data_IF_251750567093
#
_entry.id   IF_251750567093
#
_cell.length_a   1.000
_cell.length_b   1.000
_cell.length_c   1.000
_cell.angle_alpha   90.00
_cell.angle_beta   90.00
_cell.angle_gamma   90.00
#
_symmetry.space_group_name_H-M   'P 1'
#
loop_
_entity.id
_entity.type
_entity.pdbx_description
1 polymer ?
#
# COMPACT_ATOMS: atom_id res chain seq x y z
N UNK A 1 -19.44 18.28 -1.24
CA UNK A 1 -19.85 17.18 -0.79
C UNK A 1 -20.67 16.85 0.52
N UNK A 2 -21.79 15.86 0.88
CA UNK A 2 -21.82 16.04 2.38
C UNK A 2 -21.13 15.36 3.00
N UNK A 3 -21.39 15.12 4.62
CA UNK A 3 -20.22 14.82 5.53
C UNK A 3 -19.96 13.79 5.34
N UNK A 4 -21.42 12.69 5.04
CA UNK A 4 -21.22 11.56 5.33
C UNK A 4 -19.99 10.56 4.16
N UNK A 5 -20.27 11.09 2.99
CA UNK A 5 -19.36 11.07 1.97
C UNK A 5 -18.12 11.60 1.94
N UNK A 6 -17.51 12.63 2.76
CA UNK A 6 -15.99 12.79 3.41
C UNK A 6 -15.67 12.32 4.23
N UNK A 7 -16.05 11.47 5.30
CA UNK A 7 -16.04 10.49 6.12
C UNK A 7 -15.77 9.04 5.51
N UNK A 8 -16.88 8.96 4.79
CA UNK A 8 -16.31 7.45 3.99
C UNK A 8 -15.13 7.82 3.16
N UNK A 9 -14.55 9.16 2.07
CA UNK A 9 -13.74 8.84 1.39
C UNK A 9 -11.91 8.83 3.13
N UNK A 10 -12.44 9.25 3.55
CA UNK A 10 -11.46 9.49 5.12
C UNK A 10 -11.05 7.60 5.61
N UNK A 11 -12.28 7.58 5.84
CA UNK A 11 -12.03 5.66 6.45
C UNK A 11 -11.16 5.32 5.34
N UNK A 12 -11.77 5.15 3.99
CA UNK A 12 -11.03 4.65 2.49
C UNK A 12 -9.39 4.73 2.38
N UNK A 13 -9.47 5.94 2.77
CA UNK A 13 -7.96 6.73 2.73
C UNK A 13 -7.43 5.68 4.38
N UNK A 14 -7.89 5.91 5.01
CA UNK A 14 -7.32 4.97 6.12
C UNK A 14 -6.93 3.78 5.79
N UNK A 15 -7.83 2.84 5.05
CA UNK A 15 -7.58 1.41 5.22
C UNK A 15 -6.82 1.62 3.88
N UNK A 16 -6.75 1.97 3.10
CA UNK A 16 -5.52 1.62 1.91
C UNK A 16 -4.14 2.18 2.89
N UNK A 17 -3.85 2.99 3.52
CA UNK A 17 -2.91 3.17 3.98
C UNK A 17 -2.13 1.71 4.60
N UNK A 18 -3.38 1.38 5.68
CA UNK A 18 -3.34 -0.02 6.36
C UNK A 18 -2.54 -1.02 5.44
N UNK A 19 -3.40 -1.17 4.63
CA UNK A 19 -3.20 -2.24 3.80
C UNK A 19 -1.79 -1.91 2.64
N UNK A 20 -1.30 -0.96 2.54
CA UNK A 20 -0.31 -0.47 1.67
C UNK A 20 0.89 -0.93 3.00
N UNK A 21 0.84 -0.86 4.23
CA UNK A 21 1.57 -1.29 5.13
C UNK A 21 1.97 -2.47 5.17
N UNK A 22 0.66 -3.39 5.82
CA UNK A 22 0.93 -4.75 5.68
C UNK A 22 1.96 -5.35 4.85
N UNK A 23 0.83 -4.86 3.31
CA UNK A 23 1.70 -5.71 2.10
C UNK A 23 3.38 -5.27 2.23
N UNK A 24 3.61 -3.82 2.57
CA UNK A 24 4.78 -3.79 2.25
C UNK A 24 6.05 -4.71 3.36
N UNK A 25 5.45 -4.67 4.97
CA UNK A 25 5.86 -5.68 5.75
C UNK A 25 5.69 -7.03 5.27
N UNK A 26 4.51 -7.55 4.82
CA UNK A 26 4.62 -8.78 4.31
C UNK A 26 5.89 -9.24 3.16
N UNK A 27 6.02 -8.02 2.54
CA UNK A 27 6.77 -8.21 1.46
C UNK A 27 8.86 -8.14 1.56
N UNK A 28 9.20 -7.20 2.79
CA UNK A 28 9.76 -7.51 3.56
C UNK A 28 10.14 -8.56 3.93
N UNK A 29 9.19 -9.06 4.76
CA UNK A 29 9.51 -10.57 5.42
C UNK A 29 9.68 -11.41 3.97
N UNK A 30 9.04 -11.76 3.22
CA UNK A 30 9.36 -12.67 2.35
C UNK A 30 11.18 -12.57 1.70
N UNK A 31 11.25 -10.85 1.53
CA UNK A 31 12.66 -10.85 1.02
C UNK A 31 13.61 -11.00 1.96
N UNK A 32 13.86 -11.33 3.40
CA UNK A 32 14.43 -11.40 3.95
C UNK A 32 14.48 -13.20 3.87
N UNK A 33 13.70 -13.84 3.74
CA UNK A 33 13.18 -15.22 3.72
C UNK A 33 14.07 -15.82 2.57
N UNK A 34 14.36 -14.57 1.37
CA UNK A 34 14.87 -14.95 0.23
C UNK A 34 16.93 -14.92 0.24
N UNK A 35 17.32 -13.73 1.29
CA UNK A 35 18.28 -13.90 1.72
C UNK A 35 19.00 -15.04 2.38
N UNK A 36 18.50 -15.68 3.07
CA UNK A 36 19.06 -16.80 4.03
C UNK A 36 19.49 -17.94 3.17
N UNK A 37 21.16 -18.07 3.27
CA UNK A 37 21.44 -19.15 2.07
C UNK A 37 21.07 -20.62 2.68
N UNK A 38 20.42 -21.71 1.61
CA UNK A 38 19.86 -22.78 1.87
C UNK A 38 18.64 -22.64 2.33
N UNK A 39 17.84 -21.87 2.39
CA UNK A 39 16.65 -21.52 3.04
C UNK A 39 15.52 -21.49 1.37
N UNK A 40 16.00 -20.99 0.39
CA UNK A 40 15.40 -20.91 -0.77
C UNK A 40 16.12 -21.65 -2.09
N UNK A 41 15.69 -22.69 -2.76
CA UNK A 41 16.39 -23.55 -3.70
C UNK A 41 16.49 -22.63 -4.74
N UNK A 42 17.61 -22.88 -5.37
CA UNK A 42 18.39 -21.71 -5.94
C UNK A 42 17.34 -21.50 -7.58
N UNK A 43 16.83 -22.60 -7.84
CA UNK A 43 15.60 -22.59 -8.65
C UNK A 43 14.36 -22.04 -8.98
N UNK A 44 14.09 -21.84 -7.55
CA UNK A 44 12.60 -20.92 -6.84
C UNK A 44 13.28 -19.60 -6.38
N UNK A 45 14.48 -19.21 -6.27
CA UNK A 45 14.97 -18.30 -5.82
C UNK A 45 14.28 -17.06 -6.80
N UNK A 46 14.33 -16.99 -8.04
CA UNK A 46 13.38 -15.95 -8.91
C UNK A 46 12.43 -15.76 -8.95
N UNK A 47 11.68 -17.19 -9.15
CA UNK A 47 10.03 -17.03 -8.03
C UNK A 47 9.60 -16.32 -7.04
N UNK A 48 10.35 -16.40 -6.04
CA UNK A 48 10.25 -15.80 -4.93
C UNK A 48 10.64 -14.71 -4.67
N UNK A 49 11.98 -14.28 -5.35
CA UNK A 49 11.80 -12.51 -5.41
C UNK A 49 10.59 -11.74 -6.70
N UNK A 50 10.13 -12.79 -7.38
CA UNK A 50 9.07 -12.22 -8.37
C UNK A 50 7.85 -11.77 -7.20
N UNK A 51 7.45 -13.10 -6.53
CA UNK A 51 6.78 -12.89 -5.44
C UNK A 51 6.73 -11.27 -4.58
N UNK A 52 7.95 -10.99 -4.44
CA UNK A 52 8.47 -10.10 -3.18
C UNK A 52 7.81 -8.74 -4.28
N UNK A 53 8.51 -8.64 -5.11
CA UNK A 53 8.43 -7.52 -5.87
C UNK A 53 6.44 -7.11 -6.15
N UNK A 54 6.08 -8.21 -6.29
CA UNK A 54 4.57 -7.81 -6.39
C UNK A 54 3.68 -7.27 -5.48
N UNK A 55 4.58 -7.86 -3.89
CA UNK A 55 3.42 -7.35 -2.67
C UNK A 55 4.29 -5.90 -2.62
N UNK A 56 5.48 -5.61 -3.34
CA UNK A 56 6.24 -4.27 -2.69
C UNK A 56 5.08 -2.97 -3.81
N UNK A 57 5.19 -3.77 -5.12
CA UNK A 57 4.29 -3.06 -6.33
C UNK A 57 2.89 -2.83 -6.15
N UNK A 58 2.52 -3.77 -5.29
CA UNK A 58 0.71 -3.68 -4.65
C UNK A 58 0.89 -2.58 -3.63
N UNK A 59 1.99 -2.61 -2.43
CA UNK A 59 2.03 -1.63 -1.34
C UNK A 59 2.17 -0.10 -1.83
N UNK A 60 2.82 -0.26 -2.70
CA UNK A 60 2.93 1.37 -3.59
C UNK A 60 1.90 1.94 -3.91
N UNK A 61 1.05 0.97 -4.63
CA UNK A 61 -0.10 1.43 -5.31
C UNK A 61 -1.36 1.78 -4.22
N UNK A 62 -1.52 0.78 -3.19
CA UNK A 62 -2.22 1.35 -2.42
C UNK A 62 -2.34 2.75 -1.37
N UNK A 63 -0.70 2.57 -1.41
CA UNK A 63 -0.02 4.23 -0.82
C UNK A 63 -0.22 5.06 -1.54
N UNK A 64 -0.37 5.01 -3.02
CA UNK A 64 -0.76 6.00 -4.07
C UNK A 64 -2.25 6.37 -4.01
N UNK A 65 -3.25 5.03 -3.84
CA UNK A 65 -4.50 5.64 -4.27
C UNK A 65 -4.90 6.45 -2.15
N UNK A 66 -4.21 5.88 -1.34
CA UNK A 66 -4.55 6.83 -0.28
C UNK A 66 -4.14 8.10 -0.79
N UNK A 67 -3.14 8.43 -0.77
CA UNK A 67 -2.35 10.15 -0.77
C UNK A 67 -3.32 10.32 -2.21
N UNK A 68 -3.98 9.64 -3.26
CA UNK A 68 -4.70 10.41 -4.38
C UNK A 68 -6.20 10.54 -3.31
N UNK A 69 -6.97 9.67 -2.36
CA UNK A 69 -7.68 10.00 -1.64
C UNK A 69 -7.77 11.39 -0.89
N UNK A 70 -6.72 11.17 -0.19
CA UNK A 70 -6.30 11.95 1.20
C UNK A 70 -6.32 13.48 0.14
N UNK A 71 -5.49 14.10 -1.05
CA UNK A 71 -5.56 15.18 -1.67
C UNK A 71 -6.81 15.37 -2.22
N UNK A 72 -7.58 14.71 -2.55
CA UNK A 72 -9.20 14.78 -3.01
C UNK A 72 -9.96 15.31 -1.81
N UNK A 73 -10.00 15.09 -0.52
CA UNK A 73 -9.82 15.85 0.58
C UNK A 73 -9.54 17.07 0.62
N UNK A 74 -8.47 17.35 0.94
CA UNK A 74 -7.59 18.80 0.97
C UNK A 74 -8.12 19.73 -0.37
N UNK A 75 -8.50 19.39 -1.42
CA UNK A 75 -8.91 20.28 -2.59
C UNK A 75 -10.23 20.49 -1.93
N UNK A 76 -11.15 20.03 -1.79
CA UNK A 76 -12.47 20.17 -1.44
C UNK A 76 -12.23 20.75 -0.05
N UNK A 77 -11.81 20.72 0.72
CA UNK A 77 -11.56 21.45 2.41
C UNK A 77 -11.20 22.71 1.58
N UNK A 78 -9.84 23.22 0.94
CA UNK A 78 -9.45 24.16 0.33
C UNK A 78 -10.93 25.07 -0.29
N UNK A 79 -11.84 24.70 -1.03
CA UNK A 79 -12.87 24.91 -1.78
C UNK A 79 -14.39 25.25 -1.08
N UNK A 80 -14.03 25.38 -0.02
CA UNK A 80 -15.44 25.21 1.37
C UNK A 80 -15.01 26.31 2.34
N UNK A 81 -13.39 26.43 2.55
CA UNK A 81 -12.95 27.71 3.19
C UNK A 81 -13.22 29.35 2.23
N UNK A 82 -13.98 29.90 3.06
CA UNK A 82 -14.11 31.06 1.92
C UNK A 82 -12.75 32.22 1.86
#
# INVERSE_FOLDING_TARGET
>A
MNEQQRNELRAKAGDFKTYSLVLFAFGAFLYFGTIIPGAVETAKKPFALLAVAVCFTASLSCLRQAARYARRLEEEEKRFEP
#
